data_IF_450380216932
#
_entry.id   IF_450380216932
#
_cell.length_a   1.000
_cell.length_b   1.000
_cell.length_c   1.000
_cell.angle_alpha   90.00
_cell.angle_beta   90.00
_cell.angle_gamma   90.00
#
_symmetry.space_group_name_H-M   'P 1'
#
loop_
_entity.id
_entity.type
_entity.pdbx_description
1 polymer ?
#
# COMPACT_ATOMS: atom_id res chain seq x y z
N UNK A 1 -10.61 15.72 12.17
CA UNK A 1 -11.76 15.10 13.52
C UNK A 1 -12.08 16.13 14.61
N UNK A 2 -12.95 17.13 14.88
CA UNK A 2 -13.30 17.82 15.69
C UNK A 2 -13.24 18.04 16.95
N UNK A 3 -13.15 16.27 17.75
CA UNK A 3 -12.54 15.86 19.12
C UNK A 3 -11.45 14.82 19.05
N UNK A 4 -10.77 15.31 18.27
CA UNK A 4 -9.22 14.51 18.05
C UNK A 4 -8.44 15.91 18.43
N UNK A 5 -7.47 15.98 19.42
CA UNK A 5 -6.56 16.99 20.09
C UNK A 5 -5.55 17.41 18.70
N UNK A 6 -5.33 18.32 18.44
CA UNK A 6 -4.54 18.87 17.29
C UNK A 6 -2.85 18.25 17.77
N UNK A 7 -2.90 18.64 19.05
CA UNK A 7 -1.32 18.39 20.30
C UNK A 7 -1.52 17.78 21.22
N UNK A 8 -0.56 16.52 21.24
CA UNK A 8 -0.52 15.56 22.35
C UNK A 8 -1.56 14.13 22.09
N UNK A 9 -1.31 13.61 22.68
CA UNK A 9 -1.58 11.87 23.17
C UNK A 9 -3.17 11.95 23.12
N UNK A 10 -3.35 11.38 22.46
CA UNK A 10 -4.58 10.26 22.50
C UNK A 10 -4.74 9.81 23.50
N UNK A 11 -6.68 9.96 24.16
CA UNK A 11 -6.58 9.20 25.47
C UNK A 11 -7.05 7.39 25.16
N UNK A 12 -6.61 6.77 26.26
CA UNK A 12 -6.85 5.38 25.80
C UNK A 12 -7.57 5.19 25.36
N UNK A 13 -9.50 5.38 25.72
CA UNK A 13 -10.53 5.25 25.37
C UNK A 13 -10.84 5.44 24.22
N UNK A 14 -10.25 7.16 23.89
CA UNK A 14 -10.51 7.40 22.12
C UNK A 14 -9.79 6.51 21.49
N UNK A 15 -8.47 5.80 21.96
CA UNK A 15 -7.78 5.28 21.11
C UNK A 15 -8.38 3.89 20.95
N UNK A 16 -9.38 3.41 21.67
CA UNK A 16 -9.82 2.01 21.71
C UNK A 16 -11.10 2.39 20.86
N UNK A 17 -11.55 3.94 20.97
CA UNK A 17 -13.06 4.18 19.86
C UNK A 17 -12.62 3.94 18.34
N UNK A 18 -11.37 5.08 18.19
CA UNK A 18 -10.79 4.99 17.03
C UNK A 18 -10.69 3.69 16.08
N UNK A 19 -9.90 2.48 16.67
CA UNK A 19 -9.48 1.46 16.52
C UNK A 19 -10.98 0.69 16.20
N UNK A 20 -11.95 0.81 17.05
CA UNK A 20 -12.98 -0.43 16.86
C UNK A 20 -14.01 0.64 15.82
N UNK A 21 -14.19 1.66 15.50
CA UNK A 21 -14.74 2.43 14.00
C UNK A 21 -13.83 1.93 13.05
N UNK A 22 -12.62 1.55 13.13
CA UNK A 22 -11.83 1.60 11.90
C UNK A 22 -12.37 -0.17 11.19
N UNK A 23 -12.27 -1.04 12.49
CA UNK A 23 -12.82 -2.40 12.43
C UNK A 23 -13.98 -2.25 11.95
N UNK A 24 -14.88 -1.69 12.53
CA UNK A 24 -16.13 -1.43 12.05
C UNK A 24 -16.54 -1.43 10.56
N UNK A 25 -15.81 -0.04 9.68
CA UNK A 25 -15.75 -0.06 8.49
C UNK A 25 -15.00 -0.90 7.93
N UNK A 26 -14.03 -1.68 8.24
CA UNK A 26 -13.66 -3.19 7.42
C UNK A 26 -14.47 -3.84 7.52
N UNK A 27 -15.48 -4.33 8.60
CA UNK A 27 -16.27 -5.55 8.36
C UNK A 27 -17.70 -4.64 7.74
N UNK A 28 -18.19 -3.61 7.36
CA UNK A 28 -18.76 -2.93 6.45
C UNK A 28 -18.72 -3.29 4.85
N UNK A 29 -17.27 -2.90 4.80
CA UNK A 29 -16.72 -2.85 3.61
C UNK A 29 -17.02 -4.11 2.94
N UNK A 30 -16.14 -5.23 4.01
CA UNK A 30 -16.29 -6.68 3.91
C UNK A 30 -17.82 -7.17 3.17
N UNK A 31 -18.85 -7.11 4.07
CA UNK A 31 -20.04 -7.32 3.85
C UNK A 31 -20.40 -6.57 2.45
N UNK A 32 -19.91 -5.17 1.97
CA UNK A 32 -20.73 -4.88 0.56
C UNK A 32 -19.61 -5.87 -0.53
N UNK A 33 -18.49 -6.27 -0.26
CA UNK A 33 -18.09 -6.81 -1.12
C UNK A 33 -18.60 -8.52 -1.59
N UNK A 34 -18.87 -8.40 -0.23
CA UNK A 34 -19.69 -10.27 -0.24
C UNK A 34 -20.57 -10.19 -1.16
N UNK A 35 -21.38 -8.93 -0.88
CA UNK A 35 -22.72 -8.84 -2.20
C UNK A 35 -22.49 -8.45 -3.59
N UNK A 36 -21.51 -8.42 -3.63
CA UNK A 36 -21.13 -7.90 -5.23
C UNK A 36 -20.84 -9.26 -5.87
N UNK A 37 -19.64 -10.08 -4.83
CA UNK A 37 -19.42 -11.40 -5.38
C UNK A 37 -20.59 -12.69 -5.26
N UNK A 38 -21.50 -12.41 -4.67
CA UNK A 38 -22.62 -13.14 -4.34
C UNK A 38 -23.47 -12.92 -5.64
N UNK A 39 -23.74 -11.73 -6.19
CA UNK A 39 -24.68 -11.33 -7.22
C UNK A 39 -23.70 -11.84 -8.82
N UNK A 40 -22.12 -11.90 -8.51
CA UNK A 40 -21.68 -12.21 -9.82
C UNK A 40 -21.50 -13.86 -9.86
N UNK A 41 -21.94 -14.52 -8.82
CA UNK A 41 -22.31 -16.00 -9.01
C UNK A 41 -23.35 -16.17 -9.31
N UNK A 42 -24.54 -15.48 -8.74
CA UNK A 42 -26.06 -15.32 -9.17
C UNK A 42 -26.33 -15.54 -10.47
N UNK A 43 -25.54 -14.31 -11.50
CA UNK A 43 -25.88 -13.98 -12.64
C UNK A 43 -24.81 -14.98 -13.31
N UNK A 44 -24.22 -15.94 -13.11
CA UNK A 44 -22.98 -16.94 -13.50
C UNK A 44 -21.88 -16.29 -14.58
N UNK A 45 -21.48 -15.28 -13.81
CA UNK A 45 -20.44 -14.11 -14.27
C UNK A 45 -19.02 -14.57 -13.83
N UNK A 46 -18.78 -15.27 -12.42
CA UNK A 46 -17.79 -15.15 -12.29
C UNK A 46 -16.74 -16.42 -13.07
N UNK A 47 -16.75 -17.13 -14.15
CA UNK A 47 -15.88 -17.78 -14.10
C UNK A 47 -15.27 -17.07 -15.29
N UNK A 48 -16.28 -15.55 -15.91
CA UNK A 48 -15.85 -14.61 -17.08
C UNK A 48 -15.37 -13.83 -16.17
N UNK A 49 -14.93 -13.41 -15.34
CA UNK A 49 -14.72 -11.85 -14.45
C UNK A 49 -13.39 -12.03 -14.04
N UNK A 50 -12.74 -11.06 -14.13
CA UNK A 50 -11.38 -10.73 -13.21
C UNK A 50 -11.45 -9.85 -12.22
N UNK A 51 -11.26 -10.44 -10.61
CA UNK A 51 -11.83 -9.32 -9.77
C UNK A 51 -10.23 -8.97 -9.43
N UNK A 52 -10.19 -7.74 -9.11
CA UNK A 52 -9.20 -6.95 -8.15
C UNK A 52 -9.48 -6.14 -7.33
N UNK A 53 -9.22 -6.54 -5.53
CA UNK A 53 -9.68 -5.73 -4.42
C UNK A 53 -8.30 -5.40 -3.71
N UNK A 54 -8.35 -3.86 -3.69
CA UNK A 54 -7.06 -3.35 -3.12
C UNK A 54 -7.56 -2.29 -2.50
N UNK A 55 -6.48 -1.90 -1.19
CA UNK A 55 -6.43 -0.71 -0.54
C UNK A 55 -5.34 0.48 -1.42
N UNK A 56 -6.20 1.74 -1.43
CA UNK A 56 -5.52 3.16 -2.12
C UNK A 56 -3.92 3.09 -1.08
N UNK A 57 -4.05 2.74 0.43
CA UNK A 57 -2.98 3.18 1.57
C UNK A 57 -3.42 2.17 2.63
N UNK A 58 -2.19 2.45 3.39
CA UNK A 58 -2.68 1.55 4.48
C UNK A 58 -3.10 2.61 5.72
N UNK A 59 -3.10 1.89 6.76
CA UNK A 59 -3.80 3.40 7.95
C UNK A 59 -3.32 3.27 8.99
N UNK A 60 -2.56 3.96 10.20
CA UNK A 60 -1.82 4.16 11.57
C UNK A 60 -3.45 3.51 12.33
N UNK A 61 -2.63 3.38 13.71
CA UNK A 61 -3.82 3.00 14.40
C UNK A 61 -3.08 3.12 16.12
N UNK A 62 -2.26 4.26 15.73
CA UNK A 62 -1.39 4.67 16.47
C UNK A 62 0.20 4.15 16.91
N UNK A 63 0.52 3.53 15.87
CA UNK A 63 1.60 3.38 15.23
C UNK A 63 2.39 4.01 15.54
N UNK A 64 3.95 4.16 15.85
CA UNK A 64 4.67 5.70 15.82
C UNK A 64 3.94 6.70 16.68
N UNK A 65 3.06 6.57 17.77
CA UNK A 65 2.34 7.41 18.10
C UNK A 65 1.27 7.99 16.76
N UNK A 66 1.55 7.55 15.93
CA UNK A 66 0.46 7.74 13.88
C UNK A 66 -0.75 7.53 14.46
N UNK A 67 -1.87 8.20 13.98
CA UNK A 67 -3.12 8.19 13.40
C UNK A 67 -3.12 8.39 12.27
N UNK A 68 -3.85 7.85 11.21
CA UNK A 68 -4.05 8.10 9.75
C UNK A 68 -2.90 7.73 8.71
N UNK A 69 -2.64 8.27 7.51
CA UNK A 69 -2.14 7.71 6.12
C UNK A 69 -0.94 8.63 6.13
N UNK A 70 -0.68 9.41 6.26
CA UNK A 70 0.47 10.22 5.72
C UNK A 70 2.20 10.15 6.48
N UNK A 71 2.48 8.90 5.80
CA UNK A 71 4.07 8.65 5.84
C UNK A 71 4.49 7.56 4.82
N UNK A 72 5.61 7.19 5.28
CA UNK A 72 6.55 6.35 4.25
C UNK A 72 6.79 4.80 5.20
N UNK A 73 6.43 4.75 6.43
CA UNK A 73 5.63 3.50 6.90
C UNK A 73 5.17 2.81 6.40
N UNK A 74 5.38 1.61 7.11
CA UNK A 74 4.59 0.10 6.72
C UNK A 74 3.33 0.63 6.52
N UNK A 75 2.63 0.72 7.93
CA UNK A 75 1.09 0.54 8.10
C UNK A 75 0.27 1.95 6.86
N UNK A 76 1.31 2.56 6.76
CA UNK A 76 0.42 3.34 5.61
C UNK A 76 0.45 2.68 4.01
N UNK A 77 1.89 2.53 3.92
CA UNK A 77 2.02 1.65 2.23
C UNK A 77 1.77 0.34 2.13
N UNK A 78 1.72 -0.61 3.21
CA UNK A 78 1.51 -1.62 2.80
C UNK A 78 -0.14 -1.81 2.50
N UNK A 79 -0.39 -1.66 1.59
CA UNK A 79 -2.05 -2.03 1.68
C UNK A 79 -2.65 -3.01 0.96
N UNK A 80 -3.49 -4.05 1.19
CA UNK A 80 -3.94 -5.35 0.56
C UNK A 80 -4.17 -5.11 -0.57
N UNK A 81 -3.72 -5.98 -1.43
CA UNK A 81 -4.43 -6.36 -2.78
C UNK A 81 -4.41 -7.82 -2.79
N UNK A 82 -5.74 -7.93 -3.78
CA UNK A 82 -6.11 -9.45 -3.90
C UNK A 82 -6.80 -9.37 -5.29
N UNK A 83 -5.62 -10.38 -6.05
CA UNK A 83 -6.22 -10.51 -7.83
C UNK A 83 -6.56 -11.72 -7.96
N UNK A 84 -8.03 -12.13 -8.50
CA UNK A 84 -8.41 -13.26 -8.76
C UNK A 84 -9.09 -13.50 -10.50
N UNK A 85 -8.21 -14.48 -11.05
CA UNK A 85 -8.91 -14.83 -12.48
C UNK A 85 -9.10 -16.56 -12.73
N UNK A 86 -10.41 -16.25 -13.08
CA UNK A 86 -10.92 -17.54 -13.68
C UNK A 86 -10.12 -18.66 -14.13
N UNK A 87 -9.15 -18.28 -15.08
CA UNK A 87 -8.07 -19.07 -15.50
C UNK A 87 -6.42 -18.79 -15.61
N UNK A 88 -6.47 -17.90 -14.85
CA UNK A 88 -4.79 -17.42 -14.35
C UNK A 88 -4.45 -17.81 -12.52
N UNK A 89 -3.37 -18.63 -11.96
CA UNK A 89 -3.17 -18.46 -10.59
C UNK A 89 -3.40 -19.89 -9.65
N UNK A 90 -3.00 -19.71 -8.77
CA UNK A 90 -3.01 -21.00 -7.63
C UNK A 90 -4.07 -20.44 -6.43
N UNK A 91 -4.76 -21.33 -6.29
CA UNK A 91 -5.83 -20.84 -5.66
C UNK A 91 -5.60 -20.88 -4.31
N UNK A 92 -5.38 -19.86 -3.36
CA UNK A 92 -5.02 -19.43 -1.73
C UNK A 92 -3.51 -19.19 -1.52
N UNK A 93 -3.06 -18.73 -3.18
CA UNK A 93 -2.12 -17.93 -3.09
C UNK A 93 -1.20 -17.03 -2.57
N UNK A 94 -0.22 -16.87 -2.10
CA UNK A 94 0.05 -15.71 -1.19
C UNK A 94 1.84 -15.44 -1.68
N UNK A 95 2.12 -14.02 -1.95
CA UNK A 95 3.50 -13.63 -2.54
C UNK A 95 4.13 -12.15 -1.18
N UNK A 96 5.36 -12.35 -1.31
CA UNK A 96 5.85 -11.35 -0.28
C UNK A 96 6.78 -10.68 -1.64
N UNK A 97 6.70 -10.92 -3.08
CA UNK A 97 7.23 -10.01 -3.96
C UNK A 97 6.86 -8.70 -4.21
N UNK A 98 7.53 -7.48 -3.90
CA UNK A 98 7.54 -6.18 -3.59
C UNK A 98 6.75 -5.59 -5.28
N UNK A 99 5.57 -5.29 -4.74
CA UNK A 99 4.56 -5.16 -5.77
C UNK A 99 4.13 -3.41 -5.49
N UNK A 100 3.64 -2.83 -7.06
CA UNK A 100 3.28 -1.25 -6.52
C UNK A 100 1.97 -1.12 -7.44
N UNK A 101 1.00 -0.26 -6.74
CA UNK A 101 -0.30 -0.38 -7.32
C UNK A 101 -0.49 0.29 -8.84
N UNK A 102 0.50 0.83 -9.35
CA UNK A 102 0.68 0.75 -10.82
C UNK A 102 0.72 -0.38 -11.53
N UNK A 103 1.15 -1.37 -10.80
CA UNK A 103 1.16 -3.27 -11.52
C UNK A 103 -0.21 -3.33 -12.01
N UNK A 104 -1.26 -2.62 -11.17
CA UNK A 104 -2.75 -3.55 -11.09
C UNK A 104 -3.34 -3.55 -12.66
N UNK A 105 -2.96 -2.21 -13.32
CA UNK A 105 -3.19 -1.57 -14.78
C UNK A 105 -2.95 -2.68 -15.95
N UNK A 106 -1.42 -2.97 -16.16
CA UNK A 106 -0.72 -3.50 -16.50
C UNK A 106 -1.08 -5.36 -16.81
N UNK A 107 -1.27 -5.67 -15.24
CA UNK A 107 -1.83 -6.91 -15.01
C UNK A 107 -2.98 -7.57 -15.37
N UNK A 108 -4.33 -6.47 -15.50
CA UNK A 108 -5.43 -6.40 -15.73
C UNK A 108 -5.21 -6.68 -17.36
N UNK A 109 -4.42 -6.05 -18.34
CA UNK A 109 -4.23 -6.03 -19.55
C UNK A 109 -3.74 -7.27 -20.04
N UNK A 110 -2.70 -7.94 -19.37
CA UNK A 110 -1.94 -9.38 -19.56
C UNK A 110 -3.07 -10.13 -19.24
N UNK A 111 -3.80 -10.67 -17.94
CA UNK A 111 -4.76 -11.26 -17.99
C UNK A 111 -5.88 -11.23 -18.74
N UNK A 112 -6.31 -10.37 -19.23
CA UNK A 112 -7.64 -10.41 -19.94
C UNK A 112 -6.81 -9.97 -21.36
N UNK A 113 -5.69 -10.70 -21.79
CA UNK A 113 -5.30 -10.81 -22.94
C UNK A 113 -5.31 -9.17 -24.14
N UNK A 114 -4.91 -8.71 -23.60
CA UNK A 114 -5.36 -6.66 -23.84
C UNK A 114 -3.94 -6.89 -23.89
N UNK A 115 -3.24 -5.93 -25.01
CA UNK A 115 -1.85 -5.11 -25.19
C UNK A 115 -1.98 -3.66 -23.89
N UNK A 116 -0.73 -3.84 -23.52
CA UNK A 116 -0.81 -2.65 -22.11
C UNK A 116 -0.13 -1.63 -23.34
N UNK A 117 -0.95 -0.09 -23.08
CA UNK A 117 -0.36 0.71 -23.72
C UNK A 117 1.12 1.20 -23.47
N UNK A 118 1.76 1.34 -24.08
CA UNK A 118 3.47 1.94 -23.98
C UNK A 118 3.81 2.98 -23.04
N UNK A 119 2.52 3.75 -22.40
CA UNK A 119 3.00 5.12 -21.73
C UNK A 119 2.95 4.58 -20.04
N UNK A 120 2.78 2.99 -20.14
CA UNK A 120 1.93 2.60 -18.89
C UNK A 120 3.43 1.91 -18.06
N UNK A 121 3.89 2.55 -16.95
CA UNK A 121 5.07 1.89 -16.19
C UNK A 121 4.96 1.27 -15.29
N UNK A 122 3.94 0.64 -15.18
CA UNK A 122 4.00 -0.67 -14.19
C UNK A 122 4.12 -2.19 -14.91
N UNK A 123 4.13 -2.83 -14.05
CA UNK A 123 4.38 -3.88 -14.71
C UNK A 123 3.66 -5.06 -14.45
N UNK A 124 3.17 -6.28 -15.46
CA UNK A 124 2.29 -6.83 -14.89
C UNK A 124 3.09 -8.03 -13.95
N UNK A 125 2.18 -8.57 -12.63
CA UNK A 125 2.22 -9.08 -11.88
C UNK A 125 1.29 -9.88 -12.06
N UNK A 126 1.29 -10.88 -13.48
CA UNK A 126 0.32 -12.37 -13.27
C UNK A 126 1.23 -13.79 -13.35
N UNK A 127 2.71 -13.34 -13.33
CA UNK A 127 3.52 -14.28 -13.00
C UNK A 127 4.12 -14.77 -11.83
N UNK A 128 3.19 -13.71 -10.52
CA UNK A 128 3.29 -13.85 -9.35
C UNK A 128 1.96 -14.65 -8.73
N UNK A 129 0.99 -14.70 -9.82
CA UNK A 129 -0.48 -15.24 -9.65
C UNK A 129 0.06 -16.81 -9.99
N UNK A 130 0.68 -17.22 -10.57
CA UNK A 130 1.23 -18.67 -10.96
C UNK A 130 2.54 -19.02 -10.40
N UNK A 131 3.51 -18.27 -9.70
CA UNK A 131 4.60 -18.54 -9.08
C UNK A 131 5.00 -17.41 -8.00
N UNK A 132 4.74 -17.43 -6.87
CA UNK A 132 4.33 -16.99 -5.67
C UNK A 132 6.40 -16.27 -5.45
N UNK A 133 6.84 -16.87 -5.95
CA UNK A 133 8.22 -17.12 -5.83
C UNK A 133 8.87 -16.14 -6.73
N UNK A 134 8.13 -15.56 -7.50
CA UNK A 134 8.46 -14.89 -9.10
C UNK A 134 8.38 -13.42 -8.34
N UNK A 135 9.99 -12.80 -8.84
CA UNK A 135 9.90 -11.32 -8.57
C UNK A 135 9.52 -10.27 -9.85
N UNK A 136 9.34 -9.63 -10.24
CA UNK A 136 8.80 -8.38 -10.76
C UNK A 136 9.47 -7.75 -11.08
N UNK A 137 10.41 -6.85 -9.57
CA UNK A 137 10.80 -6.19 -8.76
C UNK A 137 12.04 -6.46 -7.74
N UNK A 138 12.83 -6.00 -7.53
CA UNK A 138 13.59 -6.07 -6.46
C UNK A 138 12.75 -5.02 -5.38
N UNK A 139 12.61 -4.04 -5.46
CA UNK A 139 12.37 -3.13 -4.36
C UNK A 139 10.42 -2.33 -5.13
N UNK A 140 9.80 -1.80 -3.88
CA UNK A 140 8.30 -1.31 -4.41
C UNK A 140 8.53 0.14 -3.93
N UNK A 141 8.43 1.22 -4.16
CA UNK A 141 8.88 3.04 -4.13
C UNK A 141 7.21 3.06 -3.89
N UNK A 142 7.89 3.87 -2.34
CA UNK A 142 6.52 5.51 -1.96
C UNK A 142 7.42 6.35 -2.11
N UNK A 143 6.47 7.40 -1.98
CA UNK A 143 7.18 8.81 -1.57
C UNK A 143 5.87 9.58 -1.07
N UNK A 144 6.57 10.28 -0.07
CA UNK A 144 5.55 11.07 0.62
C UNK A 144 6.28 12.45 1.39
N UNK A 145 5.71 13.78 1.50
CA UNK A 145 6.15 14.79 1.92
C UNK A 145 5.93 14.73 3.36
N UNK A 146 6.66 15.89 4.13
CA UNK A 146 6.60 15.99 5.14
C UNK A 146 7.18 17.74 5.22
N UNK A 147 7.20 18.76 6.79
CA UNK A 147 7.85 19.55 6.86
C UNK A 147 9.58 19.10 7.53
N UNK A 148 10.27 19.27 7.66
CA UNK A 148 11.15 19.22 8.58
C UNK A 148 12.30 20.51 8.63
N UNK A 149 12.38 21.15 9.82
CA UNK A 149 13.27 22.44 10.00
C UNK A 149 12.19 23.48 9.19
N UNK A 150 11.23 23.80 9.29
CA UNK A 150 10.58 24.90 8.07
C UNK A 150 10.66 24.59 6.76
N UNK A 151 11.01 23.65 6.35
CA UNK A 151 11.62 23.36 4.79
C UNK A 151 10.54 21.84 4.32
N UNK A 152 9.86 21.94 3.53
CA UNK A 152 9.40 21.21 2.47
C UNK A 152 10.60 20.07 2.25
N UNK A 153 10.05 18.41 2.76
CA UNK A 153 11.60 17.73 2.06
C UNK A 153 10.26 16.28 1.82
N UNK A 154 10.71 15.84 0.59
CA UNK A 154 10.36 14.23 0.11
C UNK A 154 10.81 13.32 0.84
N UNK A 155 10.08 12.74 0.91
CA UNK A 155 10.62 11.05 1.20
C UNK A 155 10.60 10.11 0.50
N UNK A 156 11.56 9.79 -0.45
CA UNK A 156 11.21 8.39 -1.46
C UNK A 156 11.95 7.12 -0.33
N UNK A 157 11.11 6.46 -0.29
CA UNK A 157 11.16 4.74 0.34
C UNK A 157 11.44 3.86 -0.64
N UNK A 158 12.33 2.90 -0.29
CA UNK A 158 12.11 1.49 -1.10
C UNK A 158 12.23 0.31 0.07
N UNK A 159 11.02 -0.19 -0.34
CA UNK A 159 10.43 -1.99 0.29
C UNK A 159 11.13 -2.76 -0.33
N UNK A 160 12.23 -3.79 -0.16
CA UNK A 160 12.07 -4.85 -0.29
C UNK A 160 11.82 -5.68 0.42
N UNK A 161 11.92 -7.42 0.44
CA UNK A 161 11.15 -8.23 1.29
C UNK A 161 12.56 -8.03 2.58
N UNK A 162 13.34 -7.39 2.88
CA UNK A 162 14.11 -7.34 4.06
C UNK A 162 13.82 -6.06 4.71
N UNK A 163 14.33 -5.02 4.04
CA UNK A 163 14.39 -3.55 4.20
C UNK A 163 13.48 -2.71 3.93
N UNK A 164 13.69 -1.65 4.32
CA UNK A 164 12.90 -0.49 4.12
C UNK A 164 14.18 1.01 4.41
N UNK A 165 14.46 1.08 2.82
CA UNK A 165 15.18 2.64 3.13
C UNK A 165 14.69 3.95 2.69
N UNK A 166 14.92 4.80 3.43
CA UNK A 166 13.92 6.12 3.19
C UNK A 166 14.83 7.41 3.09
N UNK A 167 15.27 7.93 1.75
CA UNK A 167 15.77 9.36 1.58
C UNK A 167 14.98 10.18 1.47
N UNK A 168 15.12 11.33 2.62
CA UNK A 168 14.76 12.81 2.82
C UNK A 168 15.44 13.51 2.35
N UNK A 169 14.88 14.05 0.81
CA UNK A 169 15.59 15.52 0.09
C UNK A 169 14.49 16.70 0.09
N UNK A 170 15.34 17.30 0.18
CA UNK A 170 14.60 18.80 0.35
C UNK A 170 14.34 18.99 -1.04
N UNK A 171 13.05 19.68 -1.48
CA UNK A 171 12.30 19.96 -2.41
C UNK A 171 11.40 20.91 -2.15
N UNK A 172 10.62 21.45 -3.63
CA UNK A 172 9.27 22.08 -3.64
C UNK A 172 8.58 20.98 -4.80
N UNK A 173 7.73 20.34 -3.86
CA UNK A 173 7.11 19.04 -3.81
C UNK A 173 5.80 19.99 -5.52
N UNK A 174 5.85 20.87 -5.22
CA UNK A 174 4.46 21.69 -6.31
C UNK A 174 5.48 21.91 -7.65
N UNK A 175 6.20 22.45 -7.15
CA UNK A 175 7.39 22.64 -8.86
C UNK A 175 7.97 21.45 -9.07
N UNK A 176 8.22 20.34 -8.37
CA UNK A 176 9.05 19.09 -8.43
C UNK A 176 10.48 18.98 -8.45
N UNK A 177 11.05 20.13 -8.18
CA UNK A 177 12.33 21.07 -8.18
C UNK A 177 12.58 20.39 -7.08
N UNK A 178 14.08 19.55 -6.95
CA UNK A 178 15.05 19.39 -6.11
C UNK A 178 15.78 20.38 -5.65
N UNK A 179 16.23 21.25 -4.67
CA UNK A 179 16.94 22.55 -4.26
C UNK A 179 17.64 22.27 -3.60
N UNK A 180 18.20 20.84 -2.85
CA UNK A 180 18.84 20.85 -1.42
C UNK A 180 19.99 19.30 -1.16
N UNK A 181 19.90 19.44 -0.53
CA UNK A 181 21.19 17.82 -0.35
C UNK A 181 20.11 16.99 0.71
N UNK A 182 20.39 15.75 0.65
CA UNK A 182 19.95 14.74 1.38
C UNK A 182 19.94 15.32 3.00
N UNK A 183 18.74 15.51 3.37
CA UNK A 183 18.46 16.13 5.25
C UNK A 183 18.40 14.69 5.78
N UNK A 184 18.08 13.76 5.66
CA UNK A 184 18.06 12.01 6.84
C UNK A 184 18.24 11.38 5.56
N UNK A 185 18.44 9.72 6.40
CA UNK A 185 18.31 8.38 5.62
C UNK A 185 17.64 8.01 6.92
N UNK A 186 17.19 7.16 6.45
CA UNK A 186 16.16 5.71 7.52
C UNK A 186 16.67 4.51 6.98
N UNK A 187 16.87 3.48 7.72
CA UNK A 187 16.93 2.39 7.14
C UNK A 187 16.42 1.44 8.44
N UNK A 188 15.40 0.22 8.12
CA UNK A 188 14.94 -0.36 8.80
C UNK A 188 15.25 -1.66 8.07
N UNK A 189 15.13 -3.00 9.20
CA UNK A 189 15.48 -4.44 8.84
C UNK A 189 14.17 -4.84 9.61
N UNK A 190 13.30 -5.50 8.69
CA UNK A 190 12.51 -6.34 8.85
C UNK A 190 12.49 -7.87 9.64
N UNK A 191 13.99 -7.91 9.38
CA UNK A 191 13.90 -9.75 10.55
C UNK A 191 14.33 -9.55 11.77
N UNK A 192 14.82 -8.18 11.94
CA UNK A 192 15.11 -7.69 13.66
C UNK A 192 13.81 -6.37 13.93
N UNK A 193 13.63 -5.91 13.18
CA UNK A 193 12.51 -4.63 14.02
C UNK A 193 11.64 -4.49 12.89
N UNK A 194 10.56 -5.19 12.99
CA UNK A 194 9.31 -5.53 11.81
C UNK A 194 8.16 -4.53 11.78
N UNK A 195 8.23 -3.63 13.40
CA UNK A 195 7.57 -2.17 13.55
C UNK A 195 8.51 -0.90 13.18
N UNK A 196 9.59 -1.45 12.78
CA UNK A 196 9.93 -0.08 12.37
C UNK A 196 10.77 1.01 13.45
N UNK A 197 10.91 0.59 14.59
CA UNK A 197 11.00 1.51 15.87
C UNK A 197 12.68 1.83 15.73
N UNK A 198 13.44 1.03 15.45
CA UNK A 198 15.16 1.15 15.06
C UNK A 198 15.49 1.56 13.96
N UNK A 199 15.98 2.75 14.11
CA UNK A 199 16.58 3.12 12.79
C UNK A 199 18.31 3.67 12.46
#
# INVERSE_FOLDING_TARGET
YSDIPLNGNITTNKQKELIHGYKACVSYIDSQVGKLLSKLEELGLSENTIIVLWGDHGWHLGDHGLWIKHTNFEQAVNSPMIIYSPDHGLENNKSNSPVELLDIYPTLCDLAGIDTPSEVQGKSISQVMVDPTHKVRQAALAQYTRMSGGKRVMGYSLRDEKYRYTKWIQMDYKSGERYGNTIACELYDYEIDPYEKIN
#
